data_IF_006867557321
#
_entry.id   IF_006867557321
#
_cell.length_a   1.000
_cell.length_b   1.000
_cell.length_c   1.000
_cell.angle_alpha   90.00
_cell.angle_beta   90.00
_cell.angle_gamma   90.00
#
_symmetry.space_group_name_H-M   'P 1'
#
loop_
_entity.id
_entity.type
_entity.pdbx_description
1 polymer ?
#
# COMPACT_ATOMS: atom_id res chain seq x y z
N UNK A 1 14.64 6.07 16.00
CA UNK A 1 14.88 5.97 14.59
C UNK A 1 13.83 6.26 13.44
N UNK A 2 14.36 7.04 12.42
CA UNK A 2 13.39 7.02 11.72
C UNK A 2 12.63 6.10 11.08
N UNK A 3 11.31 5.72 11.03
CA UNK A 3 10.52 4.97 10.08
C UNK A 3 10.98 4.94 8.80
N UNK A 4 11.18 3.71 7.59
CA UNK A 4 10.94 3.66 6.32
C UNK A 4 9.98 4.48 6.12
N UNK A 5 8.50 4.90 6.38
CA UNK A 5 7.63 6.00 6.02
C UNK A 5 8.28 6.97 5.94
N UNK A 6 8.48 7.85 7.38
CA UNK A 6 8.98 8.71 7.10
C UNK A 6 10.47 8.97 6.40
N UNK A 7 11.02 7.88 5.81
CA UNK A 7 12.12 8.53 5.01
C UNK A 7 11.56 8.47 3.61
N UNK A 8 10.41 8.03 3.15
CA UNK A 8 9.50 7.75 1.88
C UNK A 8 8.66 9.55 1.70
N UNK A 9 8.17 9.32 3.33
CA UNK A 9 6.90 10.70 3.09
C UNK A 9 7.50 12.02 3.20
N UNK A 10 9.01 11.78 4.21
CA UNK A 10 9.05 13.19 4.43
C UNK A 10 9.83 14.46 3.56
N UNK A 11 10.69 13.57 2.19
CA UNK A 11 10.79 14.71 1.46
C UNK A 11 9.76 15.57 0.27
N UNK A 12 8.98 14.37 0.12
CA UNK A 12 7.71 14.14 -0.85
C UNK A 12 7.04 15.11 -0.46
N UNK A 13 6.77 15.11 1.04
CA UNK A 13 5.75 16.44 1.86
C UNK A 13 6.70 17.91 1.69
N UNK A 14 7.96 17.68 2.10
CA UNK A 14 8.26 18.72 1.87
C UNK A 14 8.29 19.84 0.71
N UNK A 15 8.35 19.23 -0.32
CA UNK A 15 8.64 19.33 -1.72
C UNK A 15 7.36 20.05 -2.44
N UNK A 16 6.22 19.20 -2.55
CA UNK A 16 4.66 19.28 -2.85
C UNK A 16 3.75 18.23 -1.91
N UNK A 17 2.57 18.61 -1.14
CA UNK A 17 2.28 17.50 -0.20
C UNK A 17 0.80 17.96 -1.53
N UNK A 18 0.80 18.31 -2.28
CA UNK A 18 -0.70 17.81 -2.95
C UNK A 18 -0.05 17.33 -4.09
N UNK A 19 1.06 16.96 -4.48
CA UNK A 19 1.57 16.21 -5.59
C UNK A 19 1.29 14.56 -5.39
N UNK A 20 0.36 14.42 -6.52
CA UNK A 20 0.06 12.69 -6.67
C UNK A 20 0.87 11.47 -6.70
N UNK A 21 0.41 11.01 -5.49
CA UNK A 21 1.48 9.76 -4.93
C UNK A 21 0.95 8.89 -5.46
N UNK A 22 0.09 8.29 -5.43
CA UNK A 22 -0.99 6.75 -6.52
C UNK A 22 -1.78 7.62 -6.99
N UNK A 23 -1.74 7.18 -8.26
CA UNK A 23 -2.77 7.12 -8.92
C UNK A 23 -3.37 5.47 -9.41
N UNK A 24 -4.52 5.56 -9.36
CA UNK A 24 -5.03 3.98 -9.85
C UNK A 24 -6.09 4.25 -11.22
N UNK A 25 -5.80 3.97 -12.60
CA UNK A 25 -6.58 3.45 -13.55
C UNK A 25 -7.26 1.76 -12.93
N UNK A 26 -8.00 1.65 -12.99
CA UNK A 26 -8.99 0.05 -13.36
C UNK A 26 -10.09 0.58 -14.42
N UNK A 27 -9.45 -0.40 -15.89
CA UNK A 27 -9.97 -0.35 -17.05
C UNK A 27 -10.81 -1.32 -17.28
N UNK A 28 -11.26 -2.31 -16.65
CA UNK A 28 -12.11 -3.25 -16.05
C UNK A 28 -13.75 -2.81 -15.71
N UNK A 29 -13.52 -1.50 -14.83
CA UNK A 29 -14.75 -0.86 -14.20
C UNK A 29 -13.97 0.92 -14.37
N UNK A 30 -13.95 1.27 -15.44
CA UNK A 30 -13.38 2.25 -15.85
C UNK A 30 -13.87 3.24 -14.77
N UNK A 31 -12.80 3.88 -13.91
CA UNK A 31 -12.29 4.38 -13.03
C UNK A 31 -10.66 5.16 -12.92
N UNK A 32 -10.74 6.08 -12.28
CA UNK A 32 -9.45 6.79 -12.28
C UNK A 32 -9.49 7.76 -10.43
N UNK A 33 -8.41 6.80 -9.56
CA UNK A 33 -8.58 7.47 -8.03
C UNK A 33 -6.90 7.47 -8.10
N UNK A 34 -7.05 9.23 -7.22
CA UNK A 34 -5.88 9.46 -7.06
C UNK A 34 -5.44 10.31 -5.61
N UNK A 35 -4.47 9.98 -5.31
CA UNK A 35 -4.23 10.26 -4.04
C UNK A 35 -2.87 11.48 -3.93
N UNK A 36 -2.94 12.44 -3.13
CA UNK A 36 -1.99 13.38 -3.20
C UNK A 36 -1.21 12.43 -2.04
N UNK A 37 0.09 13.14 -2.16
CA UNK A 37 1.30 12.88 -0.61
C UNK A 37 0.29 13.04 0.40
N UNK A 38 -0.04 13.75 0.61
CA UNK A 38 -1.20 14.17 1.98
C UNK A 38 -2.19 13.25 2.13
N UNK A 39 -2.56 13.20 1.00
CA UNK A 39 -3.94 11.89 1.09
C UNK A 39 -3.60 10.56 1.81
N UNK A 40 -2.30 9.81 1.09
CA UNK A 40 -2.01 9.09 0.92
C UNK A 40 -1.21 8.85 2.38
N UNK A 41 -0.72 10.01 3.52
CA UNK A 41 0.03 9.96 4.16
C UNK A 41 -1.38 9.46 5.32
N UNK A 42 -2.22 10.05 5.24
CA UNK A 42 -3.73 10.60 6.18
C UNK A 42 -4.66 8.61 6.39
N UNK A 43 -4.04 8.36 5.21
CA UNK A 43 -4.40 6.96 4.85
C UNK A 43 -3.14 6.24 5.87
N UNK A 44 -2.51 5.89 5.34
CA UNK A 44 -0.82 5.53 6.28
C UNK A 44 -1.11 5.42 7.58
N UNK A 45 -1.38 6.94 8.13
CA UNK A 45 -1.53 7.20 9.52
C UNK A 45 -2.43 6.41 10.07
N UNK A 46 -3.47 6.38 9.82
CA UNK A 46 -5.06 5.64 9.91
C UNK A 46 -4.34 4.34 10.19
N UNK A 47 -4.04 3.60 9.08
CA UNK A 47 -3.36 2.60 9.02
C UNK A 47 -2.37 2.03 10.08
N UNK A 48 -1.53 2.50 10.26
CA UNK A 48 -0.44 2.52 11.45
C UNK A 48 -1.13 2.56 12.66
N UNK A 49 -1.92 3.66 12.67
CA UNK A 49 -2.49 3.71 14.16
C UNK A 49 -3.85 2.75 14.73
N UNK A 50 -4.17 1.98 13.29
CA UNK A 50 -5.10 0.54 14.16
C UNK A 50 -3.66 -1.09 14.17
N UNK A 51 -2.44 -0.98 12.89
CA UNK A 51 -1.86 -1.91 13.69
C UNK A 51 -1.02 -1.81 14.72
N UNK A 52 -0.61 -0.25 15.36
CA UNK A 52 -0.03 0.00 16.82
C UNK A 52 -0.97 -0.44 18.19
N UNK A 53 -2.44 0.57 17.61
CA UNK A 53 -3.00 0.57 18.98
C UNK A 53 -4.33 -0.27 19.35
N UNK A 54 -4.30 -1.22 18.04
CA UNK A 54 -5.60 -2.29 18.04
C UNK A 54 -4.89 -3.85 18.37
N UNK A 55 -3.92 -3.86 17.46
CA UNK A 55 -3.05 -4.94 17.13
C UNK A 55 -1.76 -5.24 17.83
N UNK A 56 -1.43 -3.99 18.24
CA UNK A 56 -0.26 -4.23 19.04
C UNK A 56 1.11 -4.36 18.33
N UNK A 57 0.88 -4.13 16.64
CA UNK A 57 2.14 -4.42 16.13
C UNK A 57 3.84 -2.94 17.03
N UNK A 58 4.32 -4.01 16.77
CA UNK A 58 5.98 -3.15 17.17
C UNK A 58 6.64 -3.00 16.30
N UNK A 59 7.67 -1.69 16.38
CA UNK A 59 8.91 -2.00 15.69
C UNK A 59 9.73 -3.48 15.62
N UNK A 60 9.58 -3.84 14.36
CA UNK A 60 10.03 -5.39 13.89
C UNK A 60 9.59 -6.35 13.97
N UNK A 61 8.01 -6.23 14.04
CA UNK A 61 7.36 -6.94 13.73
C UNK A 61 6.94 -7.43 12.57
N UNK A 62 6.31 -8.25 11.32
CA UNK A 62 5.98 -8.59 10.28
C UNK A 62 4.81 -8.29 10.06
N UNK A 63 4.17 -8.00 9.40
CA UNK A 63 2.51 -7.55 8.27
C UNK A 63 3.32 -8.55 7.30
N UNK A 64 2.18 -9.57 7.21
CA UNK A 64 2.35 -10.27 5.49
C UNK A 64 1.17 -9.27 4.67
N UNK A 65 1.54 -9.29 3.38
CA UNK A 65 0.78 -8.30 2.85
C UNK A 65 0.57 -9.25 1.09
N UNK A 66 -0.28 -10.05 0.84
CA UNK A 66 -1.07 -10.22 -0.26
C UNK A 66 -1.72 -9.66 -0.88
N UNK A 67 -1.19 -8.45 -1.60
CA UNK A 67 -2.34 -7.23 -1.92
C UNK A 67 -2.35 -6.66 -3.79
N UNK A 68 -3.62 -6.56 -4.02
CA UNK A 68 -3.68 -6.34 -5.49
C UNK A 68 -3.01 -5.36 -5.88
N UNK A 69 -2.70 -4.44 -6.92
CA UNK A 69 -2.71 -2.91 -8.02
C UNK A 69 -3.86 -2.13 -7.71
N UNK A 70 -3.79 -1.71 -6.43
CA UNK A 70 -5.05 -1.00 -5.93
C UNK A 70 -4.14 0.03 -5.20
N UNK A 71 -5.06 1.46 -4.84
CA UNK A 71 -4.49 2.75 -4.49
C UNK A 71 -4.30 2.82 -3.33
N UNK A 72 -5.16 2.05 -2.18
CA UNK A 72 -5.00 1.50 -1.12
C UNK A 72 -3.87 0.62 -0.60
N UNK A 73 -3.74 -0.08 -1.47
CA UNK A 73 -1.96 -0.86 -0.80
C UNK A 73 -1.13 -0.05 -0.55
N UNK A 74 -1.42 0.79 -1.83
CA UNK A 74 0.21 2.06 -1.20
C UNK A 74 -0.19 2.60 0.61
N UNK A 75 -1.63 2.98 1.06
CA UNK A 75 -1.84 2.91 2.49
C UNK A 75 -1.44 1.82 3.48
N UNK A 76 -1.45 0.60 3.07
CA UNK A 76 -0.88 -0.32 3.87
C UNK A 76 0.52 -0.77 4.13
N UNK A 77 1.28 -0.28 2.77
CA UNK A 77 2.63 -0.62 2.83
C UNK A 77 3.28 0.65 4.02
N UNK A 78 2.80 1.81 3.38
CA UNK A 78 3.36 3.19 4.01
C UNK A 78 3.00 2.89 5.88
N UNK A 79 1.96 2.68 6.23
CA UNK A 79 0.97 2.26 7.38
C UNK A 79 1.93 1.28 8.04
N UNK A 80 2.40 -0.21 7.31
CA UNK A 80 3.38 -0.90 8.15
C UNK A 80 4.26 -0.53 8.04
N UNK A 81 4.88 0.09 7.82
CA UNK A 81 6.18 1.05 7.57
C UNK A 81 6.41 2.05 8.77
N UNK A 82 5.21 2.86 9.01
CA UNK A 82 5.08 3.71 10.01
C UNK A 82 4.92 3.04 11.02
N UNK A 83 4.04 2.02 11.70
CA UNK A 83 4.00 1.28 12.39
C UNK A 83 5.19 0.64 12.79
N UNK A 84 6.17 1.04 11.96
CA UNK A 84 7.52 0.05 12.29
C UNK A 84 8.17 -1.50 11.73
N UNK A 85 6.71 -1.81 11.22
CA UNK A 85 6.64 -3.60 10.78
C UNK A 85 7.56 -3.60 9.49
N UNK A 86 8.02 -4.27 9.35
CA UNK A 86 9.06 -5.36 8.45
C UNK A 86 7.28 -5.36 7.29
N UNK A 87 7.44 -5.76 6.30
CA UNK A 87 6.66 -6.36 5.30
C UNK A 87 6.96 -7.87 4.57
N UNK A 88 6.18 -8.60 5.01
CA UNK A 88 6.41 -10.22 4.08
C UNK A 88 5.65 -9.92 3.02
N UNK A 89 6.38 -11.10 2.02
CA UNK A 89 5.35 -11.36 0.76
C UNK A 89 4.69 -12.94 0.70
N UNK A 90 5.64 -13.51 1.74
CA UNK A 90 5.61 -14.95 2.44
C UNK A 90 4.48 -14.78 3.61
N UNK A 91 3.90 -15.84 3.97
CA UNK A 91 3.17 -16.47 4.90
C UNK A 91 4.56 -16.64 6.33
N UNK A 92 4.21 -15.68 7.63
CA UNK A 92 4.75 -15.81 8.81
C UNK A 92 4.28 -16.25 9.80
N UNK A 93 4.87 -16.76 10.48
CA UNK A 93 4.39 -17.53 12.28
C UNK A 93 3.95 -16.83 12.92
N UNK A 94 2.64 -16.34 13.26
CA UNK A 94 2.11 -14.98 14.22
C UNK A 94 2.57 -13.79 13.89
N UNK A 95 1.96 -13.52 12.49
CA UNK A 95 2.28 -12.12 11.95
C UNK A 95 0.36 -11.95 11.37
N UNK A 96 0.72 -10.24 11.31
CA UNK A 96 -0.61 -9.75 10.87
C UNK A 96 -0.83 -10.27 9.28
N UNK A 97 -1.81 -11.03 8.71
CA UNK A 97 -1.93 -10.74 7.56
C UNK A 97 -3.02 -9.31 6.92
N UNK A 98 -2.56 -9.24 5.82
CA UNK A 98 -3.41 -7.72 5.17
C UNK A 98 -3.63 -8.34 3.69
N UNK A 99 -4.67 -9.08 3.39
CA UNK A 99 -5.22 -9.47 1.98
C UNK A 99 -6.72 -9.28 1.67
N UNK A 100 -7.18 -9.43 0.70
CA UNK A 100 -8.59 -9.28 0.08
C UNK A 100 -9.47 -10.51 0.72
N UNK A 101 -10.76 -10.38 0.45
CA UNK A 101 -11.47 -11.42 0.70
C UNK A 101 -11.64 -12.89 -0.46
N UNK A 102 -11.17 -12.51 -1.71
CA UNK A 102 -11.21 -13.37 -2.41
C UNK A 102 -9.64 -14.47 -2.42
N UNK A 103 -8.72 -13.93 -1.73
CA UNK A 103 -8.04 -14.35 -1.10
C UNK A 103 -7.74 -15.34 0.67
N UNK A 104 -8.86 -14.74 1.30
CA UNK A 104 -9.07 -14.82 3.05
C UNK A 104 -8.42 -16.53 2.90
N UNK A 105 -8.89 -17.61 2.14
CA UNK A 105 -8.40 -18.99 2.35
C UNK A 105 -7.34 -19.58 2.15
N UNK A 106 -6.69 -18.40 1.57
CA UNK A 106 -5.36 -18.76 0.77
C UNK A 106 -4.38 -18.81 2.59
N UNK A 107 -4.67 -17.91 3.23
CA UNK A 107 -3.65 -17.72 4.52
C UNK A 107 -4.24 -18.76 5.92
N UNK A 108 -3.74 -19.35 6.84
CA UNK A 108 -3.52 -19.82 8.15
C UNK A 108 -5.26 -18.99 8.70
N UNK A 109 -6.04 -20.00 9.05
CA UNK A 109 -7.45 -19.48 9.37
C UNK A 109 -7.04 -18.87 10.90
N UNK A 110 -6.35 -19.38 11.72
CA UNK A 110 -5.40 -18.93 13.42
C UNK A 110 -4.79 -17.84 13.86
N UNK A 111 -4.34 -16.78 12.42
CA UNK A 111 -3.57 -16.13 12.31
C UNK A 111 -4.81 -14.17 12.50
N UNK A 112 -4.23 -13.42 13.12
CA UNK A 112 -5.16 -12.29 12.93
C UNK A 112 -5.08 -11.62 11.76
N UNK A 113 -6.05 -11.35 10.67
CA UNK A 113 -6.55 -10.84 9.27
C UNK A 113 -7.31 -9.59 9.24
N UNK A 114 -6.33 -8.99 8.69
CA UNK A 114 -7.03 -7.18 8.11
C UNK A 114 -7.46 -7.78 6.54
N UNK A 115 -8.99 -7.05 6.06
CA UNK A 115 -9.52 -7.45 4.94
C UNK A 115 -9.26 -5.94 4.20
N UNK A 116 -8.62 -5.79 3.27
CA UNK A 116 -8.68 -4.46 2.30
C UNK A 116 -10.00 -5.05 1.41
N UNK A 117 -10.56 -3.69 1.39
CA UNK A 117 -11.01 -3.32 0.38
C UNK A 117 -10.77 -3.32 -1.28
N UNK A 118 -11.38 -3.44 -1.92
CA UNK A 118 -10.74 -2.77 -3.75
C UNK A 118 -12.09 -1.95 -4.11
N UNK A 119 -12.98 -1.85 -3.30
CA UNK A 119 -13.74 -0.59 -3.74
C UNK A 119 -12.90 0.56 -3.93
N UNK A 120 -13.12 1.08 -5.20
CA UNK A 120 -12.84 2.81 -5.84
C UNK A 120 -12.60 3.71 -5.28
N UNK A 121 -13.50 3.46 -4.54
CA UNK A 121 -13.64 5.03 -3.43
C UNK A 121 -13.16 4.47 -1.92
N UNK A 122 -12.53 3.35 -1.58
CA UNK A 122 -12.54 2.49 -0.38
C UNK A 122 -13.41 2.62 0.48
N UNK A 123 -14.45 1.90 0.24
CA UNK A 123 -15.72 2.33 1.25
C UNK A 123 -15.44 0.81 1.88
N UNK A 124 -16.04 0.84 3.02
CA UNK A 124 -15.98 -0.61 3.78
C UNK A 124 -16.70 -1.48 2.92
N UNK A 125 -16.05 -2.73 3.25
CA UNK A 125 -16.83 -4.18 2.51
C UNK A 125 -18.24 -4.74 2.53
N UNK A 126 -18.71 -4.31 3.71
CA UNK A 126 -20.02 -4.26 4.27
C UNK A 126 -21.01 -3.00 3.38
N UNK A 127 -19.89 -1.84 2.78
CA UNK A 127 -20.48 -0.99 2.52
C UNK A 127 -20.77 -1.34 0.53
N UNK A 128 -19.55 -1.99 0.29
CA UNK A 128 -19.63 -2.38 -0.73
C UNK A 128 -20.18 -3.66 -1.22
N UNK A 129 -21.10 -4.22 -0.04
CA UNK A 129 -22.33 -5.30 -0.27
C UNK A 129 -20.98 -6.86 0.27
N UNK A 130 -20.28 -6.89 0.61
CA UNK A 130 -19.21 -7.79 0.85
C UNK A 130 -19.06 -8.66 2.19
N UNK A 131 -19.36 -9.69 2.39
CA UNK A 131 -19.51 -9.95 3.99
C UNK A 131 -18.46 -10.54 4.32
N UNK A 132 -17.62 -9.74 5.73
CA UNK A 132 -16.94 -10.08 6.50
C UNK A 132 -16.91 -11.06 7.33
N UNK A 133 -16.12 -12.16 7.56
CA UNK A 133 -16.55 -13.40 8.30
C UNK A 133 -15.77 -13.32 9.57
N UNK A 134 -16.80 -13.75 10.94
CA UNK A 134 -16.37 -13.88 12.22
C UNK A 134 -14.78 -14.27 12.10
N UNK A 135 -14.26 -13.22 12.90
CA UNK A 135 -12.81 -13.37 13.48
C UNK A 135 -11.76 -12.90 12.68
N UNK A 136 -12.59 -11.95 11.73
CA UNK A 136 -11.18 -10.66 10.65
C UNK A 136 -12.31 -9.74 10.67
N UNK A 137 -11.33 -8.91 10.30
CA UNK A 137 -11.49 -7.25 10.70
C UNK A 137 -11.36 -6.80 9.22
N UNK A 138 -12.33 -5.71 9.01
CA UNK A 138 -12.85 -5.03 7.59
C UNK A 138 -11.40 -3.79 7.93
N UNK A 139 -10.86 -3.43 7.65
CA UNK A 139 -9.24 -2.26 7.06
C UNK A 139 -10.51 -1.08 6.89
N UNK A 140 -11.11 -0.96 5.91
CA UNK A 140 -11.47 -0.05 5.80
C UNK A 140 -12.41 0.85 6.91
N UNK A 141 -13.47 -0.16 7.21
CA UNK A 141 -14.09 -0.05 8.68
C UNK A 141 -13.20 1.00 9.80
N UNK A 142 -12.43 -0.12 10.18
CA UNK A 142 -11.29 -0.03 11.38
C UNK A 142 -10.48 1.04 11.51
N UNK A 143 -10.07 1.00 10.25
CA UNK A 143 -8.92 2.51 10.26
C UNK A 143 -9.36 3.82 9.75
N UNK A 144 -10.78 3.80 10.18
CA UNK A 144 -11.70 5.39 9.98
C UNK A 144 -11.89 6.00 12.05
N UNK A 145 -11.53 5.10 12.69
CA UNK A 145 -11.54 5.75 13.96
C UNK A 145 -9.84 6.70 14.11
N UNK A 146 -9.10 6.22 13.68
CA UNK A 146 -7.58 6.60 13.65
C UNK A 146 -7.84 7.90 13.57
N UNK A 147 -6.47 8.74 13.95
CA UNK A 147 -6.54 9.93 13.75
C UNK A 147 -5.70 10.35 12.01
N UNK A 148 -5.87 11.07 11.60
CA UNK A 148 -4.82 11.04 10.19
C UNK A 148 -3.31 11.86 10.16
N UNK A 149 -3.10 11.63 11.39
CA UNK A 149 -1.45 11.72 12.31
C UNK A 149 -1.24 10.60 12.81
N UNK A 150 0.18 10.27 12.61
CA UNK A 150 0.71 8.90 13.67
C UNK A 150 2.16 9.67 13.61
N UNK A 151 2.55 9.10 15.36
CA UNK A 151 3.71 9.68 16.11
C UNK A 151 3.78 8.36 15.98
N UNK A 152 4.92 7.63 15.43
CA UNK A 152 5.84 6.29 15.20
C UNK A 152 6.42 6.16 16.90
N UNK A 153 6.60 4.97 17.56
CA UNK A 153 6.91 5.18 18.73
C UNK A 153 8.66 4.55 17.87
N UNK A 154 8.76 3.94 17.16
CA UNK A 154 10.70 3.92 16.51
C UNK A 154 10.14 3.13 14.57
N UNK A 155 11.45 3.04 14.21
CA UNK A 155 11.16 2.67 13.09
C UNK A 155 12.15 0.73 12.70
N UNK A 156 11.66 -0.02 12.28
CA UNK A 156 12.19 -1.34 12.34
C UNK A 156 13.36 -0.96 11.56
N UNK A 157 14.35 -2.19 11.30
CA UNK A 157 16.18 -2.19 10.37
C UNK A 157 15.14 -3.01 9.06
N UNK A 158 13.99 -3.17 8.72
CA UNK A 158 14.20 -4.27 7.70
C UNK A 158 12.39 -3.43 7.13
N UNK A 159 12.32 -3.31 5.90
CA UNK A 159 11.50 -2.73 5.24
C UNK A 159 10.76 -3.76 4.38
N UNK A 160 11.31 -4.50 3.80
CA UNK A 160 10.46 -5.69 2.66
C UNK A 160 10.94 -6.72 2.51
N UNK A 161 10.51 -8.32 3.07
CA UNK A 161 11.56 -9.72 2.55
C UNK A 161 13.18 -9.72 3.37
N UNK A 162 13.15 -9.28 4.39
CA UNK A 162 14.32 -8.92 4.88
C UNK A 162 15.06 -8.05 3.92
N UNK A 163 15.05 -7.40 3.30
CA UNK A 163 15.75 -5.95 2.69
C UNK A 163 15.21 -5.09 3.84
N UNK A 164 16.74 -3.68 3.80
CA UNK A 164 16.40 -2.59 4.28
C UNK A 164 16.01 -1.90 3.43
N UNK A 165 15.25 -0.66 3.71
CA UNK A 165 14.23 -0.12 2.72
C UNK A 165 15.80 0.76 1.59
N UNK A 166 17.05 0.97 2.24
CA UNK A 166 17.42 1.46 1.16
C UNK A 166 18.19 0.57 0.11
N UNK A 167 18.20 -1.30 0.17
CA UNK A 167 18.43 -1.68 -0.19
C UNK A 167 17.39 -1.79 -1.47
N UNK A 168 16.33 -1.73 -1.21
CA UNK A 168 15.08 -1.70 -2.13
C UNK A 168 15.07 -0.68 -3.38
N UNK A 169 16.20 0.49 -2.91
CA UNK A 169 16.02 2.03 -3.90
C UNK A 169 16.64 1.83 -5.24
N UNK A 170 16.15 2.09 -6.15
CA UNK A 170 16.70 1.70 -7.61
C UNK A 170 16.72 3.29 -8.10
N UNK A 171 17.36 4.11 -8.60
CA UNK A 171 17.75 5.31 -9.12
C UNK A 171 16.65 5.53 -10.21
N UNK A 172 16.11 4.72 -10.88
CA UNK A 172 15.92 4.46 -12.20
C UNK A 172 14.46 4.84 -11.93
N UNK A 173 13.82 4.44 -10.70
CA UNK A 173 12.19 4.28 -10.38
C UNK A 173 11.77 5.98 -9.55
N UNK A 174 12.84 7.00 -9.45
CA UNK A 174 12.78 7.90 -8.68
C UNK A 174 11.94 9.04 -8.95
N UNK A 175 11.35 8.62 -10.17
CA UNK A 175 10.49 9.54 -11.17
C UNK A 175 8.44 9.21 -10.55
N UNK A 176 7.80 9.51 -11.90
CA UNK A 176 6.45 8.92 -11.41
C UNK A 176 6.49 7.65 -12.55
N UNK A 177 6.28 6.64 -12.00
CA UNK A 177 7.03 5.48 -12.88
C UNK A 177 5.02 4.67 -12.80
N UNK A 178 4.63 4.62 -14.20
CA UNK A 178 3.72 3.97 -14.74
C UNK A 178 4.04 2.25 -14.40
N UNK A 179 3.05 1.76 -14.17
CA UNK A 179 2.81 0.57 -13.69
C UNK A 179 1.63 -0.75 -14.49
N UNK A 180 1.79 -0.85 -15.50
CA UNK A 180 0.85 -1.53 -16.01
C UNK A 180 0.61 -2.90 -15.50
N UNK A 181 -0.47 -3.81 -15.82
CA UNK A 181 -0.79 -5.09 -15.79
C UNK A 181 0.06 -6.13 -14.72
N UNK A 182 0.45 -5.40 -13.25
CA UNK A 182 1.37 -6.14 -12.70
C UNK A 182 0.17 -7.68 -12.22
N UNK A 183 1.01 -8.47 -12.01
CA UNK A 183 0.71 -9.66 -11.55
C UNK A 183 0.77 -9.11 -10.02
N UNK A 184 -0.37 -9.67 -9.15
CA UNK A 184 -0.44 -10.07 -7.73
C UNK A 184 0.94 -9.84 -7.07
N UNK A 185 1.47 -10.98 -7.40
CA UNK A 185 2.81 -11.10 -6.29
C UNK A 185 3.87 -9.95 -6.74
N UNK A 186 4.13 -9.35 -7.70
CA UNK A 186 4.92 -8.30 -8.08
C UNK A 186 4.13 -7.13 -7.37
N UNK A 187 2.89 -6.88 -6.67
CA UNK A 187 2.39 -5.56 -6.77
C UNK A 187 3.25 -5.43 -5.51
N UNK A 188 3.34 -5.64 -4.36
CA UNK A 188 3.85 -5.48 -2.72
C UNK A 188 5.67 -4.91 -3.69
N UNK A 189 6.02 -5.64 -3.85
CA UNK A 189 7.64 -5.32 -4.14
C UNK A 189 8.25 -4.16 -4.93
N UNK A 190 7.32 -4.23 -6.16
CA UNK A 190 7.29 -3.29 -6.92
C UNK A 190 7.20 -1.86 -6.11
N UNK A 191 5.57 -1.81 -5.74
CA UNK A 191 5.34 -0.28 -4.92
C UNK A 191 6.27 -0.34 -3.82
N UNK A 192 7.19 -1.04 -3.54
CA UNK A 192 7.99 -0.59 -2.40
C UNK A 192 9.55 -0.24 -2.41
N UNK A 193 9.41 -0.48 -3.72
CA UNK A 193 11.32 -0.30 -4.44
C UNK A 193 10.97 1.12 -5.31
N UNK A 194 9.74 1.67 -5.52
CA UNK A 194 9.05 2.56 -6.36
C UNK A 194 8.97 3.35 -4.96
N UNK A 195 8.78 3.76 -3.87
CA UNK A 195 8.36 4.23 -2.87
C UNK A 195 10.04 4.60 -2.08
N UNK A 196 10.74 3.45 -2.17
CA UNK A 196 11.79 3.30 -1.20
C UNK A 196 13.13 4.00 -2.57
N UNK A 197 12.69 4.60 -3.77
CA UNK A 197 13.40 5.46 -4.53
C UNK A 197 13.19 6.87 -4.48
N UNK A 198 12.37 6.70 -3.68
CA UNK A 198 11.37 8.32 -3.53
C UNK A 198 10.19 8.64 -5.13
N UNK A 199 10.13 7.87 -5.71
CA UNK A 199 9.20 7.67 -6.79
C UNK A 199 7.55 7.41 -6.27
N UNK A 200 6.96 7.94 -7.47
CA UNK A 200 5.42 7.78 -7.21
C UNK A 200 5.00 7.23 -7.77
N UNK A 201 3.73 6.31 -8.15
CA UNK A 201 2.90 4.81 -9.13
C UNK A 201 1.92 5.66 -9.29
N UNK A 202 2.04 4.90 -10.63
CA UNK A 202 0.75 5.10 -11.38
C UNK A 202 0.40 3.63 -12.01
N UNK A 203 -1.19 2.99 -11.40
CA UNK A 203 -1.66 1.76 -11.46
C UNK A 203 -1.89 1.60 -12.46
N UNK A 204 -2.21 0.81 -13.31
CA UNK A 204 -3.27 0.34 -14.27
C UNK A 204 -3.56 -1.08 -14.50
N UNK A 205 -4.98 -1.14 -14.22
CA UNK A 205 -5.63 -2.82 -13.84
C UNK A 205 -5.91 -2.96 -14.97
N UNK A 206 -6.97 -4.10 -15.16
CA UNK A 206 -8.01 -4.95 -16.39
C UNK A 206 -7.75 -4.20 -18.02
N UNK A 207 -6.19 -3.57 -18.08
CA UNK A 207 -5.53 -3.28 -19.83
C UNK A 207 -3.77 -5.05 -19.86
N UNK A 208 -3.93 -4.63 -20.71
CA UNK A 208 -2.52 -5.60 -21.35
C UNK A 208 -1.29 -4.43 -21.44
N UNK A 209 -0.40 -4.30 -21.01
CA UNK A 209 0.79 -3.26 -20.89
C UNK A 209 0.98 -2.83 -22.47
N UNK A 210 0.69 -3.30 -23.49
CA UNK A 210 0.79 -2.96 -24.84
C UNK A 210 -0.28 -2.29 -25.77
N UNK A 211 -1.64 -2.56 -24.86
CA UNK A 211 -2.75 -1.60 -25.30
C UNK A 211 -2.55 0.04 -25.33
N UNK A 212 -3.11 0.99 -26.21
CA UNK A 212 -2.62 1.85 -26.53
C UNK A 212 -3.55 3.32 -25.72
N UNK A 213 -4.66 2.60 -24.63
CA UNK A 213 -4.70 3.16 -23.58
C UNK A 213 -3.99 3.30 -22.84
N UNK A 214 -2.78 2.57 -22.46
CA UNK A 214 -1.95 2.67 -21.61
C UNK A 214 -0.70 4.20 -21.90
N UNK A 215 -0.80 3.64 -22.88
CA UNK A 215 0.44 4.81 -23.59
C UNK A 215 -0.17 6.68 -23.56
N UNK A 216 -1.22 6.59 -23.77
CA UNK A 216 -2.75 7.44 -23.05
C UNK A 216 -2.59 8.10 -21.61
N UNK A 217 -2.59 7.12 -21.16
CA UNK A 217 -2.19 7.22 -19.35
C UNK A 217 -1.42 7.40 -19.41
N UNK A 218 0.03 6.93 -20.02
CA UNK A 218 1.57 7.40 -19.50
C UNK A 218 1.78 8.80 -20.35
N UNK A 219 1.44 9.33 -20.86
CA UNK A 219 1.23 10.85 -21.52
C UNK A 219 0.38 11.76 -20.67
N UNK A 220 -0.68 11.97 -20.16
CA UNK A 220 -1.91 12.04 -19.23
C UNK A 220 -0.97 12.70 -18.21
N UNK A 221 -0.63 11.15 -16.96
CA UNK A 221 0.02 10.95 -16.31
C UNK A 221 1.51 11.44 -16.01
N UNK A 222 2.09 12.18 -17.42
CA UNK A 222 3.52 12.28 -17.43
C UNK A 222 4.73 11.74 -16.80
N UNK A 223 4.57 10.44 -16.69
CA UNK A 223 5.40 9.27 -16.51
C UNK A 223 6.53 9.15 -16.88
N UNK A 224 7.72 9.09 -15.98
CA UNK A 224 9.22 9.22 -16.90
C UNK A 224 9.57 7.86 -16.95
N UNK A 225 8.78 6.67 -16.32
CA UNK A 225 9.41 5.32 -16.54
C UNK A 225 8.32 4.35 -16.46
N UNK A 226 8.17 3.15 -17.28
CA UNK A 226 7.23 2.19 -17.33
C UNK A 226 7.90 0.76 -16.78
N UNK A 227 7.39 -0.07 -16.24
CA UNK A 227 7.86 -1.34 -15.73
C UNK A 227 6.79 -2.27 -16.20
#
# INVERSE_FOLDING_TARGET
>A
MKTAADTVLSPLMAADPGAPMITHYDQTMPSRIELSVTSTANWAAKIAGLLRDELGIMPGDVVVCDLPAHWLTAGVLLGAWWAGAEISTEDVDDAVVVTTPDRLDDHPADVETLLMTTDPMGRPLAAAGVEVPPGVTDLAEACRIHPDAFVPSGGGALALNGAALADLADTELSGRVLVPGLRRDDVVPVLARVFASGGTAVLVTGADPSDPAVADIAATERTTVTL
#
